data_IF_866928709123
#
_entry.id   IF_866928709123
#
_cell.length_a   1.000
_cell.length_b   1.000
_cell.length_c   1.000
_cell.angle_alpha   90.00
_cell.angle_beta   90.00
_cell.angle_gamma   90.00
#
_symmetry.space_group_name_H-M   'P 1'
#
loop_
_entity.id
_entity.type
_entity.pdbx_description
1 polymer ?
#
# COMPACT_ATOMS: atom_id res chain seq x y z
N UNK A 1 6.14 -1.76 25.65
CA UNK A 1 7.11 -1.89 26.67
C UNK A 1 6.97 -3.08 27.30
N UNK A 2 8.12 -3.65 27.18
CA UNK A 2 8.61 -5.05 27.55
C UNK A 2 7.60 -6.42 27.87
N UNK A 3 7.93 -7.23 26.84
CA UNK A 3 7.69 -8.43 27.15
C UNK A 3 8.70 -9.49 27.52
N UNK A 4 9.24 -9.47 28.76
CA UNK A 4 10.13 -10.59 29.00
C UNK A 4 10.00 -11.96 28.89
N UNK A 5 10.04 -12.63 28.00
CA UNK A 5 9.86 -14.24 28.03
C UNK A 5 10.47 -14.85 29.29
N UNK A 6 9.62 -15.91 29.08
CA UNK A 6 10.38 -17.10 30.56
C UNK A 6 11.77 -17.84 30.13
N UNK A 7 12.24 -17.57 28.85
CA UNK A 7 13.18 -18.18 27.86
C UNK A 7 14.52 -18.05 28.96
N UNK A 8 14.72 -16.32 29.11
CA UNK A 8 15.74 -16.16 29.48
C UNK A 8 15.78 -16.60 30.99
N UNK A 9 15.27 -16.66 31.99
CA UNK A 9 15.16 -16.89 33.26
C UNK A 9 15.55 -18.67 33.34
N UNK A 10 15.81 -19.80 32.04
CA UNK A 10 16.06 -20.75 31.94
C UNK A 10 17.82 -20.66 31.94
N UNK A 11 17.73 -19.71 31.37
CA UNK A 11 19.05 -19.89 30.63
C UNK A 11 20.59 -19.16 31.54
N UNK A 12 19.79 -17.89 32.38
CA UNK A 12 20.72 -18.14 33.26
C UNK A 12 21.08 -18.40 34.52
N UNK A 13 19.93 -19.64 34.66
CA UNK A 13 20.61 -20.12 36.07
C UNK A 13 21.01 -21.53 35.23
N UNK A 14 21.04 -21.92 34.16
CA UNK A 14 21.98 -23.10 33.84
C UNK A 14 23.22 -22.65 34.21
N UNK A 15 23.99 -21.54 33.98
CA UNK A 15 25.08 -20.97 33.98
C UNK A 15 25.56 -20.29 35.19
N UNK A 16 25.13 -20.35 36.18
CA UNK A 16 25.21 -19.71 37.45
C UNK A 16 25.38 -20.58 38.64
N UNK A 17 24.88 -22.34 38.52
CA UNK A 17 25.31 -23.21 39.20
C UNK A 17 25.35 -24.56 38.96
N UNK A 18 27.02 -24.43 37.28
CA UNK A 18 27.91 -25.40 37.21
C UNK A 18 28.56 -25.62 38.30
N UNK A 19 28.88 -24.95 39.15
CA UNK A 19 30.24 -24.77 40.12
C UNK A 19 29.52 -25.75 41.46
N UNK A 20 27.97 -25.37 41.80
CA UNK A 20 27.77 -25.43 42.99
C UNK A 20 27.59 -27.61 43.15
N UNK A 21 27.75 -28.06 42.74
CA UNK A 21 27.41 -29.47 42.69
C UNK A 21 28.82 -30.36 42.72
N UNK A 22 29.97 -29.57 43.21
CA UNK A 22 31.29 -30.51 43.61
C UNK A 22 31.73 -30.86 45.10
N UNK A 23 30.61 -29.89 46.00
CA UNK A 23 31.05 -30.15 47.54
C UNK A 23 29.92 -30.99 48.03
N UNK A 24 29.26 -31.84 48.05
CA UNK A 24 28.59 -33.12 48.27
C UNK A 24 29.51 -33.61 49.45
N UNK A 25 29.73 -33.21 50.71
CA UNK A 25 30.60 -33.96 51.76
C UNK A 25 29.92 -35.44 52.22
N UNK A 26 30.43 -36.29 51.73
CA UNK A 26 30.02 -37.91 51.71
C UNK A 26 31.25 -38.15 52.59
N UNK A 27 31.05 -38.26 53.81
CA UNK A 27 31.56 -39.06 55.03
C UNK A 27 31.63 -40.64 54.79
N UNK A 28 32.99 -40.83 53.59
CA UNK A 28 33.22 -42.72 53.91
C UNK A 28 34.23 -43.13 54.52
N UNK A 29 33.45 -43.81 55.52
CA UNK A 29 33.83 -44.74 56.82
C UNK A 29 34.09 -46.03 55.81
N UNK A 30 35.48 -46.48 55.18
CA UNK A 30 35.66 -47.23 54.92
C UNK A 30 35.29 -47.65 53.96
N UNK A 31 35.71 -47.30 52.76
CA UNK A 31 35.84 -48.30 51.23
C UNK A 31 37.14 -48.28 50.87
N UNK A 32 38.11 -49.11 49.98
CA UNK A 32 39.43 -48.62 49.58
C UNK A 32 39.26 -48.19 48.29
N UNK A 33 40.68 -47.19 47.62
CA UNK A 33 40.16 -46.26 46.39
C UNK A 33 40.35 -46.94 45.93
N UNK A 34 39.00 -46.83 44.42
CA UNK A 34 39.00 -47.31 42.97
C UNK A 34 39.65 -46.40 42.43
N UNK A 35 40.74 -46.50 41.41
CA UNK A 35 41.26 -45.97 40.65
C UNK A 35 40.78 -44.55 39.75
N UNK A 36 41.49 -43.28 40.49
CA UNK A 36 40.55 -42.21 39.94
C UNK A 36 40.36 -42.10 38.65
N UNK A 37 41.35 -43.20 37.50
CA UNK A 37 41.05 -42.67 36.04
C UNK A 37 39.66 -43.57 35.89
N UNK A 38 39.40 -44.83 36.19
CA UNK A 38 38.58 -45.58 36.01
C UNK A 38 37.02 -44.58 36.67
N UNK A 39 36.77 -43.71 37.73
CA UNK A 39 36.08 -42.91 38.25
C UNK A 39 35.65 -41.95 36.99
N UNK A 40 36.51 -41.27 36.52
CA UNK A 40 36.67 -40.53 35.50
C UNK A 40 36.40 -40.16 34.66
N UNK A 41 36.37 -42.03 33.87
CA UNK A 41 35.94 -42.36 32.68
C UNK A 41 34.47 -42.96 32.55
N UNK A 42 34.25 -43.97 33.99
CA UNK A 42 32.91 -43.65 33.88
C UNK A 42 31.61 -43.05 34.20
N UNK A 43 32.31 -41.70 35.05
CA UNK A 43 31.37 -40.72 34.94
C UNK A 43 31.54 -39.64 33.61
N UNK A 44 32.30 -39.67 32.76
CA UNK A 44 32.78 -38.88 31.66
C UNK A 44 31.38 -40.10 30.61
N UNK A 45 31.31 -41.17 30.44
CA UNK A 45 30.28 -41.81 29.88
C UNK A 45 29.07 -42.27 30.22
N UNK A 46 28.60 -41.81 31.57
CA UNK A 46 27.19 -41.47 32.05
C UNK A 46 26.88 -40.21 31.94
N UNK A 47 27.55 -39.45 31.94
CA UNK A 47 27.35 -37.97 31.60
C UNK A 47 27.02 -37.50 30.14
N UNK A 48 27.47 -38.59 29.44
CA UNK A 48 27.45 -39.02 27.35
C UNK A 48 26.36 -39.58 27.44
N UNK A 49 25.94 -40.13 28.14
CA UNK A 49 24.58 -41.50 28.24
C UNK A 49 23.46 -40.54 28.30
N UNK A 50 23.70 -39.70 29.51
CA UNK A 50 22.04 -39.01 29.87
C UNK A 50 21.78 -38.11 29.19
N UNK A 51 23.42 -37.53 28.77
CA UNK A 51 22.77 -36.50 27.68
C UNK A 51 22.02 -36.62 26.47
N UNK A 52 22.88 -38.09 25.71
CA UNK A 52 22.33 -38.44 25.20
C UNK A 52 20.83 -38.92 24.99
N UNK A 53 20.37 -39.32 26.13
CA UNK A 53 18.79 -40.02 26.59
C UNK A 53 17.78 -38.62 26.24
N UNK A 54 18.78 -37.67 26.85
CA UNK A 54 18.46 -36.02 27.41
C UNK A 54 17.80 -35.39 26.17
N UNK A 55 18.89 -35.36 25.10
CA UNK A 55 18.99 -34.98 23.72
C UNK A 55 17.51 -35.80 22.90
N UNK A 56 17.60 -37.48 22.86
CA UNK A 56 16.46 -38.23 22.48
C UNK A 56 15.44 -37.99 22.75
N UNK A 57 15.31 -37.50 24.29
CA UNK A 57 13.62 -37.45 24.98
C UNK A 57 13.33 -36.28 24.36
N UNK A 58 13.82 -35.17 24.30
CA UNK A 58 13.55 -33.71 23.89
C UNK A 58 13.38 -33.40 22.38
N UNK A 59 14.32 -33.92 21.38
CA UNK A 59 14.42 -34.06 19.77
C UNK A 59 13.54 -35.13 18.86
N UNK A 60 12.71 -34.52 18.75
CA UNK A 60 12.08 -35.63 17.79
C UNK A 60 12.88 -35.64 16.33
N UNK A 61 12.15 -36.58 15.91
CA UNK A 61 13.34 -37.01 13.71
C UNK A 61 13.70 -36.38 13.27
N UNK A 62 12.77 -35.07 13.11
CA UNK A 62 13.22 -33.62 12.50
C UNK A 62 14.02 -33.01 13.17
N UNK A 63 14.55 -33.10 14.41
CA UNK A 63 15.31 -32.16 14.94
C UNK A 63 16.98 -33.01 14.72
N UNK A 64 16.86 -34.20 15.22
CA UNK A 64 18.15 -35.08 14.85
C UNK A 64 18.48 -34.93 13.88
N UNK A 65 17.85 -34.88 12.49
CA UNK A 65 18.42 -34.83 11.06
C UNK A 65 18.61 -33.35 10.96
N UNK A 66 18.27 -32.21 11.60
CA UNK A 66 18.95 -30.82 11.55
C UNK A 66 20.30 -31.32 12.11
N UNK A 67 20.13 -31.69 13.52
CA UNK A 67 21.79 -31.73 14.22
C UNK A 67 22.50 -32.41 13.51
N UNK A 68 22.14 -33.78 12.58
CA UNK A 68 23.36 -34.27 11.86
C UNK A 68 23.73 -33.91 10.80
N UNK A 69 22.50 -32.54 10.26
CA UNK A 69 23.09 -31.93 8.84
C UNK A 69 23.98 -31.01 9.63
N UNK A 70 23.58 -30.13 10.46
CA UNK A 70 24.57 -29.43 10.89
C UNK A 70 26.08 -29.45 11.41
N UNK A 71 25.71 -30.57 12.26
CA UNK A 71 27.37 -31.70 12.35
C UNK A 71 28.14 -31.62 11.00
N UNK A 72 27.41 -32.43 10.16
CA UNK A 72 28.31 -32.28 8.47
C UNK A 72 28.27 -31.28 7.77
N UNK A 73 27.84 -30.44 8.26
CA UNK A 73 27.86 -29.19 7.58
C UNK A 73 29.11 -28.46 7.85
N UNK A 74 29.55 -28.15 9.48
CA UNK A 74 30.75 -27.82 10.56
C UNK A 74 32.03 -28.55 10.16
N UNK A 75 31.67 -29.96 9.45
CA UNK A 75 32.75 -30.69 9.95
C UNK A 75 33.23 -30.45 8.25
N UNK A 76 32.20 -30.20 7.54
CA UNK A 76 32.53 -29.34 5.69
C UNK A 76 33.49 -28.81 5.78
N UNK A 77 32.92 -27.26 6.62
CA UNK A 77 33.67 -25.78 6.59
C UNK A 77 35.33 -25.84 7.27
N UNK A 78 34.94 -27.17 8.50
CA UNK A 78 36.11 -27.54 8.90
C UNK A 78 37.50 -28.01 7.83
N UNK A 79 37.00 -28.61 7.42
CA UNK A 79 37.94 -29.64 6.30
C UNK A 79 38.23 -28.68 4.98
N UNK A 80 37.61 -27.91 4.94
CA UNK A 80 37.35 -26.48 3.81
C UNK A 80 38.41 -25.76 4.35
N UNK A 81 38.70 -25.15 5.57
CA UNK A 81 39.55 -24.59 6.26
C UNK A 81 41.20 -24.94 6.19
N UNK A 82 40.98 -26.45 6.83
CA UNK A 82 42.38 -27.16 6.81
C UNK A 82 42.96 -27.19 5.28
N UNK A 83 42.03 -27.46 4.32
CA UNK A 83 42.25 -27.74 3.18
C UNK A 83 43.52 -26.21 2.92
N UNK A 84 42.83 -24.86 2.90
CA UNK A 84 43.37 -23.42 2.95
C UNK A 84 44.75 -23.51 3.54
N UNK A 85 44.25 -24.12 5.21
CA UNK A 85 45.59 -23.86 5.99
C UNK A 85 46.76 -25.00 5.83
N UNK A 86 46.14 -25.83 4.89
CA UNK A 86 47.58 -26.92 5.05
C UNK A 86 48.87 -26.57 4.45
N UNK A 87 48.85 -25.75 2.70
CA UNK A 87 49.96 -25.09 2.16
C UNK A 87 51.02 -24.62 3.34
N UNK A 88 49.97 -23.64 3.87
CA UNK A 88 51.16 -22.91 4.57
C UNK A 88 51.64 -22.96 5.96
N UNK A 89 51.12 -24.55 6.59
CA UNK A 89 51.37 -24.80 7.35
C UNK A 89 52.50 -26.05 7.08
N UNK A 90 52.40 -26.56 5.52
CA UNK A 90 53.54 -27.47 5.14
C UNK A 90 54.75 -26.46 4.65
N UNK A 91 54.69 -25.05 4.48
CA UNK A 91 55.76 -24.47 4.27
C UNK A 91 56.07 -24.03 5.19
N UNK A 92 55.59 -23.31 5.78
CA UNK A 92 56.16 -23.19 7.06
C UNK A 92 57.11 -24.07 7.96
N UNK A 93 56.63 -25.50 7.80
CA UNK A 93 57.52 -26.65 8.35
C UNK A 93 58.55 -26.73 7.46
N UNK A 94 58.70 -26.59 6.46
CA UNK A 94 59.97 -26.75 5.33
C UNK A 94 60.61 -25.55 5.26
N UNK A 95 60.29 -24.33 5.44
CA UNK A 95 61.04 -23.35 5.79
C UNK A 95 61.80 -23.51 7.20
N UNK A 96 61.60 -23.81 8.34
CA UNK A 96 62.27 -24.50 9.48
C UNK A 96 63.35 -25.71 9.71
N UNK A 97 63.17 -26.86 8.37
CA UNK A 97 63.60 -27.27 8.09
C UNK A 97 65.01 -27.56 7.50
N UNK A 98 64.87 -26.21 6.42
CA UNK A 98 66.07 -25.85 5.94
C UNK A 98 66.68 -24.30 6.60
N UNK A 99 65.86 -24.12 7.88
CA UNK A 99 66.68 -23.75 8.44
C UNK A 99 67.84 -24.37 9.55
N UNK A 100 67.10 -25.49 9.79
CA UNK A 100 68.05 -26.55 10.74
C UNK A 100 69.24 -26.76 9.58
N UNK A 101 68.81 -27.26 8.68
CA UNK A 101 70.44 -27.63 7.86
C UNK A 101 71.55 -26.61 7.59
N UNK A 102 70.79 -25.58 7.99
CA UNK A 102 71.85 -24.41 7.46
C UNK A 102 71.75 -24.14 6.23
N UNK A 103 71.53 -24.45 5.48
CA UNK A 103 71.13 -24.07 3.64
C UNK A 103 70.35 -23.04 3.20
N UNK A 104 69.68 -22.78 2.23
CA UNK A 104 68.99 -21.40 1.77
C UNK A 104 68.02 -22.49 0.84
N UNK A 105 66.95 -22.24 1.14
CA UNK A 105 65.44 -22.36 0.48
C UNK A 105 65.94 -22.46 -0.88
N UNK A 106 65.62 -23.31 -1.74
CA UNK A 106 65.63 -23.43 -2.87
C UNK A 106 64.75 -22.16 -3.78
N UNK A 107 65.13 -21.40 -4.81
CA UNK A 107 64.73 -20.37 -5.11
C UNK A 107 63.17 -20.36 -5.89
N UNK A 108 63.05 -21.42 -6.21
CA UNK A 108 61.65 -22.11 -6.47
C UNK A 108 60.33 -21.83 -6.39
N UNK A 109 60.48 -21.23 -4.97
CA UNK A 109 59.64 -20.99 -4.23
C UNK A 109 58.51 -19.55 -4.43
N UNK A 110 59.94 -18.59 -5.08
CA UNK A 110 59.71 -17.59 -4.78
C UNK A 110 59.06 -16.77 -6.02
N UNK A 111 59.22 -17.82 -7.31
CA UNK A 111 58.78 -17.79 -8.57
C UNK A 111 57.12 -18.34 -8.38
N UNK A 112 56.71 -19.38 -7.74
CA UNK A 112 55.45 -20.30 -7.34
C UNK A 112 55.10 -19.10 -6.55
N UNK A 113 55.09 -18.06 -5.80
CA UNK A 113 54.25 -17.36 -5.02
C UNK A 113 54.05 -15.87 -6.01
N UNK A 114 55.37 -15.78 -7.00
CA UNK A 114 54.82 -14.67 -8.16
C UNK A 114 53.49 -14.84 -8.37
N UNK A 115 53.45 -16.18 -9.11
CA UNK A 115 52.74 -16.57 -10.22
C UNK A 115 51.57 -16.70 -9.58
N UNK A 116 51.22 -17.13 -8.05
CA UNK A 116 50.17 -17.61 -7.53
C UNK A 116 49.36 -16.38 -6.94
N UNK A 117 50.33 -15.45 -6.66
CA UNK A 117 49.96 -13.53 -6.28
C UNK A 117 49.46 -12.95 -7.47
N UNK A 118 49.81 -13.05 -8.52
CA UNK A 118 49.48 -12.57 -9.70
C UNK A 118 47.94 -13.16 -10.18
N UNK A 119 47.69 -14.34 -10.34
CA UNK A 119 46.31 -15.43 -10.08
C UNK A 119 45.21 -14.71 -9.14
N UNK A 120 45.88 -14.43 -8.12
CA UNK A 120 44.50 -13.69 -6.88
C UNK A 120 44.69 -12.55 -7.04
N UNK A 121 45.15 -11.54 -7.55
CA UNK A 121 45.34 -10.61 -8.23
C UNK A 121 44.06 -10.33 -9.38
N UNK A 122 44.33 -11.14 -10.23
CA UNK A 122 43.34 -10.94 -11.22
C UNK A 122 42.15 -11.61 -11.14
N UNK A 123 41.95 -12.75 -9.85
CA UNK A 123 40.83 -13.44 -9.57
C UNK A 123 39.83 -12.62 -8.41
N UNK A 124 40.52 -11.40 -7.98
CA UNK A 124 40.39 -10.46 -6.71
C UNK A 124 39.66 -9.24 -7.58
N UNK A 125 40.67 -9.21 -9.12
CA UNK A 125 39.59 -8.00 -9.73
C UNK A 125 39.16 -8.34 -10.33
N UNK A 126 38.24 -9.11 -11.15
CA UNK A 126 37.39 -9.89 -11.23
C UNK A 126 35.86 -9.94 -10.30
N UNK A 127 36.26 -10.74 -9.50
CA UNK A 127 35.22 -10.87 -8.65
C UNK A 127 34.72 -9.28 -8.19
N UNK A 128 35.92 -8.60 -7.96
CA UNK A 128 35.29 -7.02 -6.86
C UNK A 128 34.33 -6.60 -8.17
N UNK A 129 35.71 -6.34 -9.35
CA UNK A 129 34.36 -5.81 -10.81
C UNK A 129 32.88 -6.49 -10.73
N UNK A 130 32.70 -7.79 -11.03
CA UNK A 130 31.47 -8.29 -10.91
C UNK A 130 30.96 -8.00 -9.74
N UNK A 131 31.14 -8.05 -8.67
CA UNK A 131 30.58 -7.53 -7.06
C UNK A 131 30.15 -6.11 -7.47
N UNK A 132 30.59 -5.40 -7.63
CA UNK A 132 30.48 -3.81 -8.02
C UNK A 132 29.72 -3.63 -9.42
N UNK A 133 29.12 -4.56 -10.58
CA UNK A 133 28.38 -4.76 -11.27
C UNK A 133 26.97 -4.88 -10.91
N UNK A 134 27.04 -6.18 -9.77
CA UNK A 134 25.82 -6.87 -9.23
C UNK A 134 25.38 -5.82 -8.67
N UNK A 135 26.36 -4.49 -7.67
CA UNK A 135 25.65 -3.77 -6.50
C UNK A 135 25.24 -2.84 -7.82
N UNK A 136 25.74 -2.23 -8.30
CA UNK A 136 24.65 -1.36 -9.90
C UNK A 136 23.74 -1.59 -9.65
N UNK A 137 23.62 -2.83 -10.72
CA UNK A 137 22.20 -3.75 -10.81
C UNK A 137 21.12 -3.68 -9.60
N UNK A 138 21.70 -4.26 -8.60
CA UNK A 138 20.51 -3.94 -8.04
C UNK A 138 20.11 -2.64 -7.22
N UNK A 139 21.28 -1.49 -6.96
CA UNK A 139 20.58 0.15 -7.31
C UNK A 139 19.67 0.10 -8.29
N UNK A 140 19.70 -0.16 -9.90
CA UNK A 140 19.26 0.26 -10.57
C UNK A 140 17.78 -0.53 -10.45
N UNK A 141 17.48 -2.00 -10.10
CA UNK A 141 16.52 -2.46 -9.77
C UNK A 141 15.58 -1.93 -8.93
N UNK A 142 16.28 -1.23 -7.58
CA UNK A 142 15.80 -0.38 -6.72
C UNK A 142 14.94 0.41 -6.63
N UNK A 143 15.51 1.19 -7.64
CA UNK A 143 15.41 2.55 -8.48
C UNK A 143 13.59 2.49 -9.50
N UNK A 144 14.06 1.11 -10.57
CA UNK A 144 12.89 1.11 -11.35
C UNK A 144 11.88 0.91 -10.32
N UNK A 145 11.81 -0.08 -9.43
CA UNK A 145 10.78 -0.77 -8.69
C UNK A 145 10.26 0.52 -8.06
N UNK A 146 10.42 1.36 -7.20
CA UNK A 146 10.06 2.50 -6.78
C UNK A 146 9.61 3.30 -7.65
N UNK A 147 10.33 3.62 -8.24
CA UNK A 147 9.36 4.49 -9.82
C UNK A 147 8.00 3.75 -10.66
N UNK A 148 8.03 2.21 -10.89
CA UNK A 148 7.03 1.67 -11.33
C UNK A 148 6.24 1.55 -10.16
N UNK A 149 6.70 1.69 -8.82
CA UNK A 149 5.57 2.21 -7.94
C UNK A 149 4.46 3.14 -7.55
N UNK A 150 5.13 4.45 -8.15
CA UNK A 150 5.23 5.84 -7.97
C UNK A 150 4.18 5.78 -9.30
N UNK A 151 4.77 5.37 -10.56
CA UNK A 151 3.81 5.16 -11.19
C UNK A 151 2.31 4.83 -11.40
N UNK A 152 2.72 3.44 -10.37
CA UNK A 152 1.17 2.96 -9.74
C UNK A 152 0.24 3.41 -9.66
N UNK A 153 0.82 4.36 -8.37
CA UNK A 153 -0.17 5.21 -7.75
C UNK A 153 -0.34 6.73 -8.50
N UNK A 154 0.43 6.77 -9.64
CA UNK A 154 -0.19 8.04 -10.44
C UNK A 154 -1.41 7.44 -11.14
N UNK A 155 -1.36 6.57 -11.65
CA UNK A 155 -2.35 5.92 -12.69
C UNK A 155 -3.65 5.82 -11.67
N UNK A 156 -3.51 4.85 -10.54
CA UNK A 156 -4.54 4.54 -9.53
C UNK A 156 -5.28 6.17 -9.48
N UNK A 157 -4.18 7.17 -8.78
CA UNK A 157 -5.55 8.17 -8.29
C UNK A 157 -5.87 9.01 -9.65
N UNK A 158 -5.30 8.76 -11.07
CA UNK A 158 -5.76 9.46 -11.93
C UNK A 158 -6.77 8.86 -12.74
N UNK A 159 -7.05 7.56 -11.98
CA UNK A 159 -8.61 6.58 -12.67
C UNK A 159 -9.36 6.83 -11.30
N UNK A 160 -9.19 7.18 -10.49
CA UNK A 160 -10.03 7.01 -9.36
C UNK A 160 -10.54 8.68 -9.16
N UNK A 161 -10.19 9.83 -9.80
CA UNK A 161 -10.18 11.20 -9.96
C UNK A 161 -11.01 11.26 -11.32
N UNK A 162 -10.68 10.28 -12.39
CA UNK A 162 -11.97 10.47 -13.87
C UNK A 162 -12.67 10.10 -13.25
N UNK A 163 -12.96 8.72 -12.22
CA UNK A 163 -14.25 7.90 -12.31
C UNK A 163 -14.82 9.24 -11.67
N UNK A 164 -14.97 9.66 -10.63
CA UNK A 164 -15.45 10.76 -10.24
C UNK A 164 -16.00 11.51 -10.81
N UNK A 165 -14.89 12.13 -12.24
CA UNK A 165 -15.93 13.14 -12.91
C UNK A 165 -16.32 13.10 -13.90
N UNK A 166 -16.24 11.36 -14.16
CA UNK A 166 -17.25 10.78 -15.33
C UNK A 166 -18.96 10.86 -14.34
N UNK A 167 -18.68 9.98 -12.68
CA UNK A 167 -20.18 9.75 -12.28
C UNK A 167 -21.03 11.32 -12.03
N UNK A 168 -19.60 12.40 -11.71
CA UNK A 168 -21.11 13.99 -11.76
C UNK A 168 -21.23 14.72 -12.99
N UNK A 169 -20.08 14.11 -14.12
CA UNK A 169 -20.77 14.54 -15.38
C UNK A 169 -21.76 13.63 -15.91
N UNK A 170 -22.17 12.81 -15.41
CA UNK A 170 -23.49 11.78 -15.95
C UNK A 170 -24.61 11.81 -15.27
N UNK A 171 -24.13 12.28 -13.56
CA UNK A 171 -25.57 13.09 -12.47
C UNK A 171 -26.02 14.66 -13.59
N UNK A 172 -25.07 15.37 -13.88
CA UNK A 172 -25.39 16.49 -14.21
C UNK A 172 -26.18 16.21 -16.07
N UNK A 173 -25.99 15.13 -16.54
CA UNK A 173 -26.36 15.05 -17.70
C UNK A 173 -27.36 14.48 -17.34
N UNK A 174 -28.15 13.30 -16.58
CA UNK A 174 -29.53 13.12 -16.56
C UNK A 174 -30.09 13.94 -15.64
N UNK A 175 -29.57 15.37 -15.16
CA UNK A 175 -30.19 16.08 -13.97
C UNK A 175 -30.74 17.34 -15.51
N UNK A 176 -29.86 17.70 -16.20
CA UNK A 176 -29.80 18.62 -17.03
C UNK A 176 -31.24 17.94 -17.75
N UNK A 177 -31.10 16.59 -18.53
CA UNK A 177 -32.50 16.06 -19.07
C UNK A 177 -33.45 16.03 -18.75
N UNK A 178 -33.82 15.52 -17.15
CA UNK A 178 -34.93 15.79 -16.39
C UNK A 178 -35.52 17.47 -16.47
N UNK A 179 -34.34 18.40 -16.32
CA UNK A 179 -34.86 19.88 -16.19
C UNK A 179 -35.31 20.27 -17.21
N UNK A 180 -35.05 19.79 -18.73
CA UNK A 180 -35.02 20.34 -19.78
C UNK A 180 -36.50 19.50 -20.00
N UNK A 181 -36.48 17.97 -19.64
CA UNK A 181 -38.12 17.36 -20.18
C UNK A 181 -39.01 18.24 -19.21
N UNK A 182 -39.22 18.75 -17.85
CA UNK A 182 -39.78 19.48 -16.91
C UNK A 182 -40.26 20.87 -17.95
N UNK A 183 -39.18 21.60 -18.12
CA UNK A 183 -39.48 22.80 -18.56
C UNK A 183 -40.50 22.63 -19.74
N UNK A 184 -40.02 22.44 -20.51
CA UNK A 184 -40.58 21.34 -21.79
C UNK A 184 -41.96 21.39 -22.02
N UNK A 185 -42.39 20.63 -21.13
CA UNK A 185 -43.71 20.18 -20.22
C UNK A 185 -44.16 21.52 -19.40
N UNK A 186 -44.08 22.00 -18.84
CA UNK A 186 -44.55 23.76 -18.30
C UNK A 186 -45.25 24.44 -19.69
N UNK A 187 -43.85 24.63 -20.42
CA UNK A 187 -44.19 24.98 -21.44
C UNK A 187 -45.15 25.04 -22.39
N UNK A 188 -45.21 23.28 -22.60
CA UNK A 188 -46.51 22.76 -23.32
C UNK A 188 -47.79 23.25 -22.65
N UNK A 189 -47.73 22.64 -21.72
CA UNK A 189 -48.71 23.00 -20.85
C UNK A 189 -49.26 24.56 -20.93
N UNK A 190 -48.44 25.53 -20.70
CA UNK A 190 -48.94 26.74 -20.74
C UNK A 190 -49.14 27.12 -22.14
N UNK A 191 -48.73 26.82 -23.13
CA UNK A 191 -49.51 27.12 -24.19
C UNK A 191 -50.92 26.29 -24.63
N UNK A 192 -51.17 25.69 -24.07
CA UNK A 192 -52.42 24.35 -24.48
C UNK A 192 -53.13 25.23 -23.67
N UNK A 193 -53.04 25.77 -22.27
CA UNK A 193 -54.37 26.42 -21.49
C UNK A 193 -54.58 27.82 -22.16
N UNK A 194 -53.18 28.59 -22.73
CA UNK A 194 -53.12 29.49 -23.39
C UNK A 194 -54.47 29.63 -24.74
N UNK A 195 -54.33 28.99 -25.47
CA UNK A 195 -54.90 28.01 -26.66
C UNK A 195 -56.36 28.19 -26.23
N UNK A 196 -56.79 27.60 -25.13
CA UNK A 196 -58.03 27.04 -24.60
C UNK A 196 -58.43 28.63 -24.67
N UNK A 197 -57.90 29.68 -22.97
CA UNK A 197 -58.41 30.81 -23.36
C UNK A 197 -58.85 31.84 -24.36
N UNK A 198 -57.34 31.64 -25.20
CA UNK A 198 -58.52 32.15 -26.36
C UNK A 198 -59.57 31.94 -27.11
N UNK A 199 -59.96 30.73 -27.28
CA UNK A 199 -60.91 30.28 -27.72
C UNK A 199 -62.39 31.40 -27.10
N UNK A 200 -62.11 31.06 -25.32
CA UNK A 200 -63.01 31.28 -24.35
C UNK A 200 -63.45 33.04 -24.80
N UNK A 201 -61.95 33.76 -24.73
CA UNK A 201 -61.96 34.87 -25.21
C UNK A 201 -62.92 35.61 -26.61
N UNK A 202 -63.00 34.60 -27.39
CA UNK A 202 -63.57 34.88 -28.75
C UNK A 202 -64.81 34.56 -28.67
N UNK A 203 -65.45 33.30 -27.85
CA UNK A 203 -66.91 33.18 -27.78
C UNK A 203 -67.27 34.56 -27.18
N UNK A 204 -66.29 35.15 -25.71
CA UNK A 204 -67.26 35.80 -24.87
C UNK A 204 -67.23 36.99 -25.76
N UNK A 205 -66.40 37.70 -26.83
CA UNK A 205 -66.49 38.69 -27.33
C UNK A 205 -67.72 38.91 -28.46
N UNK A 206 -67.53 37.77 -29.19
CA UNK A 206 -68.80 37.32 -29.86
C UNK A 206 -70.54 37.64 -29.44
N UNK A 207 -70.50 36.99 -28.09
CA UNK A 207 -71.67 36.99 -26.41
C UNK A 207 -71.68 38.46 -26.40
N UNK A 208 -70.56 39.53 -26.15
CA UNK A 208 -70.53 40.93 -25.51
C UNK A 208 -70.89 42.09 -26.60
N UNK A 209 -70.09 41.71 -28.15
CA UNK A 209 -71.01 42.37 -29.05
C UNK A 209 -72.62 42.11 -29.16
N UNK A 210 -73.24 40.75 -29.41
CA UNK A 210 -74.55 40.26 -29.10
C UNK A 210 -75.65 41.10 -28.00
N UNK A 211 -74.42 41.00 -27.32
CA UNK A 211 -75.58 41.62 -25.86
C UNK A 211 -75.60 43.21 -26.11
N UNK A 212 -74.27 44.03 -26.23
CA UNK A 212 -74.40 45.58 -26.26
C UNK A 212 -75.32 45.96 -27.24
N UNK A 213 -75.87 44.92 -28.53
CA UNK A 213 -76.54 45.06 -29.37
C UNK A 213 -78.31 44.77 -28.68
N UNK A 214 -78.54 43.47 -28.15
CA UNK A 214 -79.63 42.94 -27.82
C UNK A 214 -80.47 43.71 -26.96
N UNK A 215 -79.66 44.24 -26.04
CA UNK A 215 -79.62 45.00 -24.56
C UNK A 215 -80.15 46.45 -25.07
N UNK A 216 -81.26 47.08 -24.57
CA UNK A 216 -81.24 48.41 -24.61
C UNK A 216 -80.64 49.01 -23.68
N UNK A 217 -79.53 49.81 -23.75
CA UNK A 217 -78.42 50.47 -23.23
C UNK A 217 -78.64 51.50 -23.29
N UNK A 218 -78.51 53.05 -22.22
CA UNK A 218 -77.77 54.42 -22.11
C UNK A 218 -76.96 54.88 -23.10
N UNK A 219 -76.09 54.25 -22.96
CA UNK A 219 -74.73 54.60 -23.66
C UNK A 219 -74.66 54.71 -25.43
N UNK A 220 -74.95 55.82 -25.36
CA UNK A 220 -74.07 56.22 -26.86
C UNK A 220 -73.56 55.72 -27.83
N UNK A 221 -73.56 55.42 -28.81
CA UNK A 221 -73.03 54.40 -30.44
C UNK A 221 -71.60 54.35 -30.20
N UNK A 222 -70.82 55.58 -30.18
CA UNK A 222 -69.22 55.57 -29.77
C UNK A 222 -68.95 55.02 -28.82
N UNK A 223 -69.37 55.00 -28.22
CA UNK A 223 -68.90 54.21 -26.22
C UNK A 223 -69.09 53.19 -26.80
N UNK A 224 -70.34 52.38 -27.07
CA UNK A 224 -70.43 51.52 -27.45
C UNK A 224 -69.57 50.72 -28.72
N UNK A 225 -68.76 50.89 -29.56
CA UNK A 225 -67.71 50.89 -30.40
C UNK A 225 -66.72 50.87 -29.64
N UNK A 226 -65.83 51.83 -28.73
CA UNK A 226 -64.92 51.69 -28.08
C UNK A 226 -64.51 50.89 -26.99
N UNK A 227 -65.74 50.64 -26.14
CA UNK A 227 -65.92 49.47 -24.93
C UNK A 227 -65.52 48.10 -26.30
N UNK A 228 -66.26 47.52 -27.20
CA UNK A 228 -66.02 46.36 -27.83
C UNK A 228 -64.45 46.33 -28.48
N UNK A 229 -63.67 47.81 -28.99
CA UNK A 229 -62.55 47.96 -29.03
C UNK A 229 -61.68 47.25 -28.24
N UNK A 230 -61.93 47.67 -27.01
CA UNK A 230 -61.09 47.60 -26.00
C UNK A 230 -61.35 46.19 -25.20
N UNK A 231 -62.28 45.54 -25.35
CA UNK A 231 -62.51 44.24 -25.22
C UNK A 231 -61.61 43.32 -26.16
N UNK A 232 -61.74 43.71 -27.06
CA UNK A 232 -60.66 42.99 -28.36
C UNK A 232 -59.28 43.02 -28.02
N UNK A 233 -58.82 44.49 -27.31
CA UNK A 233 -57.27 44.46 -27.31
C UNK A 233 -56.89 43.60 -25.91
N UNK A 234 -58.22 43.66 -25.03
CA UNK A 234 -57.43 43.10 -23.70
C UNK A 234 -56.83 42.43 -23.71
N UNK A 235 -56.35 40.89 -24.67
CA UNK A 235 -55.53 39.97 -24.40
C UNK A 235 -53.74 40.32 -24.79
N UNK A 236 -53.81 41.94 -25.43
CA UNK A 236 -52.81 42.29 -25.65
C UNK A 236 -52.27 43.52 -24.74
N UNK A 237 -53.04 44.33 -24.15
CA UNK A 237 -53.40 44.76 -22.83
C UNK A 237 -52.69 44.24 -21.64
N UNK A 238 -53.23 42.67 -21.52
CA UNK A 238 -52.77 41.83 -20.73
C UNK A 238 -51.87 41.64 -20.56
N UNK A 239 -50.95 41.11 -21.61
CA UNK A 239 -49.54 40.62 -22.04
C UNK A 239 -48.77 42.00 -21.94
N UNK A 240 -48.93 42.98 -22.12
CA UNK A 240 -47.97 43.85 -21.41
C UNK A 240 -47.88 43.94 -19.83
N UNK A 241 -49.26 43.96 -19.78
CA UNK A 241 -48.74 43.92 -18.05
C UNK A 241 -48.32 42.97 -17.49
N UNK A 242 -48.37 41.87 -17.75
CA UNK A 242 -47.47 41.08 -17.63
C UNK A 242 -46.30 41.13 -17.85
N UNK A 243 -45.81 41.58 -18.77
CA UNK A 243 -44.39 42.19 -19.30
C UNK A 243 -43.84 43.18 -18.35
N UNK A 244 -43.93 44.39 -17.77
CA UNK A 244 -43.95 44.68 -17.18
C UNK A 244 -44.13 44.30 -15.58
N UNK A 245 -44.75 43.71 -14.77
CA UNK A 245 -45.03 42.99 -13.89
C UNK A 245 -43.42 41.58 -13.74
N UNK A 246 -43.22 41.31 -14.89
CA UNK A 246 -41.98 40.52 -15.27
C UNK A 246 -40.55 40.85 -14.96
N UNK A 247 -40.63 41.98 -15.64
CA UNK A 247 -39.40 43.22 -15.47
C UNK A 247 -39.54 43.75 -13.53
N UNK A 248 -40.73 44.54 -13.26
CA UNK A 248 -40.75 44.37 -12.02
C UNK A 248 -40.12 43.92 -11.06
N UNK A 249 -40.74 42.20 -11.31
CA UNK A 249 -40.44 41.18 -10.46
C UNK A 249 -38.66 40.72 -10.75
N UNK A 250 -38.42 40.80 -11.94
CA UNK A 250 -36.99 40.53 -11.60
C UNK A 250 -35.90 41.77 -11.30
N UNK A 251 -36.30 42.58 -11.69
CA UNK A 251 -35.29 43.89 -11.01
C UNK A 251 -35.30 43.63 -8.83
N UNK A 252 -36.73 43.41 -8.67
CA UNK A 252 -36.41 43.43 -7.16
C UNK A 252 -36.13 42.11 -7.04
N UNK A 253 -35.86 41.17 -7.81
CA UNK A 253 -35.07 39.66 -7.34
C UNK A 253 -34.07 39.96 -7.28
N UNK A 254 -33.29 41.10 -8.21
CA UNK A 254 -31.31 41.13 -8.38
C UNK A 254 -31.22 41.80 -7.16
N UNK A 255 -32.38 42.51 -6.26
CA UNK A 255 -32.13 43.13 -5.02
C UNK A 255 -32.09 42.82 -3.72
N UNK A 256 -32.64 41.44 -3.70
CA UNK A 256 -32.74 40.46 -2.50
C UNK A 256 -31.54 39.72 -2.75
N UNK A 257 -30.56 39.57 -1.49
CA UNK A 257 -29.38 38.90 -1.34
C UNK A 257 -29.71 37.38 -1.73
N UNK A 258 -28.73 36.86 -3.11
CA UNK A 258 -28.92 35.59 -3.06
C UNK A 258 -28.43 34.84 -1.93
N UNK A 259 -29.66 33.79 -1.08
CA UNK A 259 -29.38 33.21 -0.13
C UNK A 259 -28.59 32.01 -0.75
N UNK A 260 -27.37 31.64 -0.27
CA UNK A 260 -25.88 30.60 -0.74
C UNK A 260 -26.73 29.22 -0.07
N UNK A 261 -27.50 28.92 0.67
CA UNK A 261 -28.07 28.01 0.73
C UNK A 261 -28.95 27.14 -0.09
N UNK A 262 -28.91 27.09 -1.53
CA UNK A 262 -29.50 26.42 -2.52
C UNK A 262 -28.17 25.57 -3.50
N UNK A 263 -27.26 25.16 -3.31
CA UNK A 263 -26.44 24.58 -3.95
C UNK A 263 -26.31 23.18 -3.54
N UNK A 264 -27.31 22.27 -3.74
CA UNK A 264 -27.08 20.62 -3.53
C UNK A 264 -26.21 19.98 -5.01
#
# INVERSE_FOLDING_TARGET
MGSNTPFTDLINNYQNNSSSVINGDYSTSGVTPLNASMASDLLSKYTDMITAQTNAAICDASCQYDASLSALYKAMEEARLNEIKAPYEYERAEEAYYAFLGESMPNKYQEKYNVLMEQYKIQFGETFYRNKQLNDNYNTMYINTYNSYELFLDIFNTNEALKEKFNITASNIFTNDRKTMYENQGLKTVQFHGKILLIFHILFVLFFIFAVFYFKTTLSIYSKIGLIILVILQPLIARLMMFLANKIYNSVKQLLPKNVYLTL
#
